data_IF_802869427974
#
_entry.id   IF_802869427974
#
_cell.length_a   1.000
_cell.length_b   1.000
_cell.length_c   1.000
_cell.angle_alpha   90.00
_cell.angle_beta   90.00
_cell.angle_gamma   90.00
#
_symmetry.space_group_name_H-M   'P 1'
#
loop_
_entity.id
_entity.type
_entity.pdbx_description
1 polymer ?
#
# COMPACT_ATOMS: atom_id res chain seq x y z
N UNK A 1 29.67 7.56 13.54
CA UNK A 1 28.40 7.85 12.94
C UNK A 1 27.32 7.29 13.49
N UNK A 2 26.25 7.72 13.97
CA UNK A 2 25.34 6.98 14.32
C UNK A 2 24.53 6.22 13.20
N UNK A 3 24.67 4.69 13.35
CA UNK A 3 24.24 3.82 11.81
C UNK A 3 22.44 3.96 11.70
N UNK A 4 22.09 4.79 13.11
CA UNK A 4 20.55 4.74 13.15
C UNK A 4 19.92 6.10 12.73
N UNK A 5 20.28 6.48 11.48
CA UNK A 5 19.73 7.07 10.59
C UNK A 5 19.86 6.58 9.38
N UNK A 6 20.37 5.43 8.97
CA UNK A 6 20.78 4.33 7.78
C UNK A 6 19.71 3.57 8.28
N UNK A 7 19.12 2.98 9.03
CA UNK A 7 18.69 1.97 9.65
C UNK A 7 17.14 2.95 9.17
N UNK A 8 16.77 4.04 9.23
CA UNK A 8 15.88 4.52 9.42
C UNK A 8 15.49 5.51 7.98
N UNK A 9 16.18 5.46 6.96
CA UNK A 9 16.08 5.26 5.37
C UNK A 9 15.83 4.02 4.92
N UNK A 10 16.77 2.68 5.55
CA UNK A 10 16.25 1.51 5.09
C UNK A 10 14.53 1.48 5.29
N UNK A 11 13.86 1.79 6.17
CA UNK A 11 12.60 1.28 6.49
C UNK A 11 11.89 3.12 5.77
N UNK A 12 12.00 3.76 5.65
CA UNK A 12 11.45 4.85 4.74
C UNK A 12 11.29 4.35 2.92
N UNK A 13 12.75 3.98 2.75
CA UNK A 13 12.76 3.46 1.36
C UNK A 13 11.93 2.18 1.19
N UNK A 14 11.69 1.09 2.12
CA UNK A 14 10.93 0.18 2.39
C UNK A 14 8.90 0.36 2.19
N UNK A 15 9.15 1.53 3.16
CA UNK A 15 7.35 2.39 3.12
C UNK A 15 7.11 2.85 1.72
N UNK A 16 8.44 3.76 0.97
CA UNK A 16 7.94 3.99 -0.12
C UNK A 16 7.75 2.79 -1.32
N UNK A 17 8.64 2.18 -1.01
CA UNK A 17 8.52 0.91 -1.92
C UNK A 17 7.21 0.11 -2.44
N UNK A 18 6.41 -0.09 -0.72
CA UNK A 18 5.15 -0.02 -0.37
C UNK A 18 4.04 0.45 -1.42
N UNK A 19 3.98 1.76 -1.23
CA UNK A 19 3.15 2.83 -2.10
C UNK A 19 3.38 2.84 -3.45
N UNK A 20 4.75 2.36 -4.01
CA UNK A 20 5.06 2.40 -5.48
C UNK A 20 4.09 1.17 -5.65
N UNK A 21 4.25 0.35 -5.24
CA UNK A 21 3.66 -0.97 -5.45
C UNK A 21 2.36 -1.07 -5.34
N UNK A 22 1.84 -0.43 -4.44
CA UNK A 22 0.38 0.02 -4.83
C UNK A 22 -0.14 1.06 -6.09
N UNK A 23 0.25 2.10 -6.21
CA UNK A 23 0.17 2.66 -7.29
C UNK A 23 0.61 2.14 -8.78
N UNK A 24 1.78 1.13 -8.84
CA UNK A 24 1.90 0.91 -10.12
C UNK A 24 1.15 -0.34 -10.20
N UNK A 25 0.61 -1.33 -9.11
CA UNK A 25 -0.40 -1.93 -9.44
C UNK A 25 -1.83 -1.16 -10.01
N UNK A 26 -2.25 -0.35 -9.98
CA UNK A 26 -3.00 0.45 -10.05
C UNK A 26 -2.89 1.12 -11.80
N UNK A 27 -1.76 1.64 -11.75
CA UNK A 27 -1.32 1.55 -13.26
C UNK A 27 -1.59 0.34 -14.09
N UNK A 28 -0.71 -0.54 -13.81
CA UNK A 28 -1.06 -1.59 -14.76
C UNK A 28 -2.51 -2.74 -14.57
N UNK A 29 -3.34 -2.12 -13.38
CA UNK A 29 -4.86 -3.01 -13.87
C UNK A 29 -6.02 -1.66 -13.20
N UNK A 30 -5.71 -0.75 -13.88
CA UNK A 30 -7.15 -0.11 -13.57
C UNK A 30 -8.50 -0.48 -13.40
N UNK A 31 -9.34 -0.47 -12.17
CA UNK A 31 -10.71 -0.61 -12.29
C UNK A 31 -10.47 -2.42 -11.38
N UNK A 32 -9.00 -2.87 -11.09
CA UNK A 32 -9.18 -3.92 -10.03
C UNK A 32 -9.59 -3.22 -8.74
N UNK A 33 -9.73 -3.24 -7.63
CA UNK A 33 -9.78 -3.20 -6.13
C UNK A 33 -8.51 -3.80 -5.41
N UNK A 34 -7.68 -3.10 -4.95
CA UNK A 34 -6.45 -3.20 -3.77
C UNK A 34 -6.95 -4.02 -2.73
N UNK A 35 -6.57 -5.18 -2.22
CA UNK A 35 -7.25 -6.51 -1.55
C UNK A 35 -6.04 -5.64 -0.26
N UNK A 36 -7.02 -5.40 1.23
CA UNK A 36 -6.25 -4.77 2.27
C UNK A 36 -5.40 -6.02 2.76
N UNK A 37 -5.63 -7.06 2.89
CA UNK A 37 -5.58 -8.10 3.49
C UNK A 37 -4.44 -9.39 2.77
N UNK A 38 -4.54 -9.71 1.93
CA UNK A 38 -4.52 -10.58 0.51
C UNK A 38 -3.77 -9.96 -0.38
N UNK A 39 -2.87 -10.86 -1.19
CA UNK A 39 -2.64 -10.74 -2.53
C UNK A 39 -2.95 -10.41 -3.33
N UNK A 40 -2.90 -9.67 -4.05
CA UNK A 40 -4.06 -9.29 -5.44
C UNK A 40 -4.01 -10.77 -6.22
N UNK A 41 -4.76 -11.35 -6.65
CA UNK A 41 -4.93 -12.53 -7.33
C UNK A 41 -4.19 -12.64 -8.55
N UNK A 42 -3.64 -11.54 -9.01
CA UNK A 42 -3.51 -11.29 -10.32
C UNK A 42 -1.97 -10.82 -10.46
N UNK A 43 -1.08 -10.00 -9.47
CA UNK A 43 -0.28 -9.08 -9.00
C UNK A 43 1.08 -9.58 -10.03
N UNK A 44 1.38 -8.75 -11.27
CA UNK A 44 2.22 -8.85 -11.83
C UNK A 44 3.58 -9.21 -11.23
N UNK A 45 4.29 -10.66 -11.38
CA UNK A 45 5.72 -10.48 -10.61
C UNK A 45 6.57 -9.40 -10.24
N UNK A 46 6.78 -8.11 -10.95
CA UNK A 46 7.66 -7.09 -10.74
C UNK A 46 6.70 -6.47 -9.58
N UNK A 47 5.90 -6.55 -9.29
CA UNK A 47 5.03 -5.70 -8.93
C UNK A 47 5.29 -6.51 -7.23
N UNK A 48 5.25 -7.53 -7.01
CA UNK A 48 5.32 -8.27 -6.01
C UNK A 48 6.75 -8.46 -5.42
N UNK A 49 7.84 -8.47 -6.52
CA UNK A 49 9.03 -8.37 -6.25
C UNK A 49 9.28 -7.23 -5.38
N UNK A 50 8.91 -5.51 -6.08
CA UNK A 50 8.79 -4.04 -5.12
C UNK A 50 8.34 -4.42 -3.44
N UNK A 51 7.01 -5.38 -3.62
CA UNK A 51 6.65 -5.30 -2.38
C UNK A 51 7.05 -6.27 -1.02
N UNK A 52 8.25 -7.50 -1.93
CA UNK A 52 8.73 -8.16 -1.07
C UNK A 52 9.94 -7.73 -0.29
N UNK A 53 10.65 -6.87 -1.48
CA UNK A 53 12.01 -6.22 -0.88
C UNK A 53 11.58 -4.71 -0.11
N UNK A 54 10.51 -4.05 -0.39
CA UNK A 54 9.93 -3.20 1.04
C UNK A 54 9.75 -4.04 2.37
N UNK A 55 9.02 -5.18 2.20
CA UNK A 55 8.60 -5.69 3.40
C UNK A 55 10.09 -5.77 4.00
N UNK A 56 10.98 -6.17 3.12
CA UNK A 56 12.03 -7.17 3.93
C UNK A 56 12.83 -6.04 4.41
N UNK A 57 12.99 -4.45 3.28
CA UNK A 57 13.67 -3.32 4.06
C UNK A 57 13.34 -2.58 5.53
N UNK A 58 11.68 -3.03 5.67
CA UNK A 58 11.14 -2.58 6.89
C UNK A 58 11.65 -3.17 7.78
N UNK A 59 11.47 -4.86 8.11
CA UNK A 59 11.53 -5.91 9.10
C UNK A 59 12.83 -5.13 9.51
N UNK A 60 14.49 -5.21 8.24
CA UNK A 60 15.34 -5.64 8.43
C UNK A 60 15.94 -4.06 9.30
N UNK A 61 15.59 -3.11 8.47
CA UNK A 61 15.41 -2.19 8.96
C UNK A 61 15.12 -1.47 10.20
N UNK A 62 13.70 -1.57 11.03
CA UNK A 62 13.48 -1.43 12.58
C UNK A 62 13.87 -2.55 13.57
N UNK A 63 14.38 -4.25 12.62
CA UNK A 63 15.06 -4.58 14.23
C UNK A 63 17.00 -3.78 14.11
N UNK A 64 17.15 -3.50 12.93
CA UNK A 64 18.66 -3.08 13.25
C UNK A 64 18.43 -1.46 13.74
N UNK A 65 17.60 -1.16 13.50
CA UNK A 65 17.16 0.50 14.18
C UNK A 65 16.91 0.25 15.99
N UNK A 66 15.66 -0.53 15.75
CA UNK A 66 15.38 -0.74 17.42
C UNK A 66 17.34 -1.58 18.32
N UNK A 67 17.77 -2.29 17.91
CA UNK A 67 19.16 -2.71 18.29
C UNK A 67 20.09 -1.62 18.59
N UNK A 68 19.98 -0.78 17.81
CA UNK A 68 21.25 0.69 17.69
C UNK A 68 20.66 1.14 19.23
N UNK A 69 19.01 0.84 20.21
CA UNK A 69 18.81 2.01 21.13
C UNK A 69 18.91 1.50 22.56
N UNK A 70 19.78 0.48 22.45
CA UNK A 70 20.06 -0.40 23.52
C UNK A 70 19.50 -0.62 24.47
N UNK A 71 18.23 -1.54 24.45
CA UNK A 71 17.17 -1.80 25.35
C UNK A 71 15.79 -1.78 24.97
N UNK A 72 15.68 -0.60 24.14
CA UNK A 72 14.60 -0.34 23.03
C UNK A 72 13.85 -1.30 22.14
N UNK A 73 14.12 -2.85 22.30
CA UNK A 73 13.78 -3.74 21.05
C UNK A 73 12.45 -3.68 21.14
N UNK A 74 11.56 -3.70 22.24
CA UNK A 74 10.09 -3.53 22.13
C UNK A 74 9.22 -2.42 20.89
N UNK A 75 10.22 -1.34 20.39
CA UNK A 75 10.22 -0.64 20.00
C UNK A 75 9.95 -0.88 18.29
N UNK A 76 10.46 -2.27 17.62
CA UNK A 76 10.97 -3.04 16.80
C UNK A 76 9.79 -2.94 16.19
N UNK A 77 8.55 -3.76 16.73
CA UNK A 77 7.32 -3.88 16.15
C UNK A 77 6.71 -2.68 15.87
N UNK A 78 6.52 -1.53 16.50
CA UNK A 78 5.83 0.03 16.80
C UNK A 78 6.66 0.64 15.19
N UNK A 79 7.71 0.22 15.13
CA UNK A 79 8.78 0.89 13.72
C UNK A 79 8.09 0.41 12.97
N UNK A 80 7.53 -0.96 12.17
CA UNK A 80 7.46 -1.97 11.94
C UNK A 80 5.93 -1.05 11.00
N UNK A 81 5.02 -1.34 12.05
CA UNK A 81 3.33 -0.54 11.87
C UNK A 81 3.61 0.47 11.62
N UNK A 82 4.13 1.30 11.68
CA UNK A 82 4.12 3.02 11.56
C UNK A 82 4.59 3.16 10.24
N UNK A 83 5.54 2.40 9.22
CA UNK A 83 6.20 2.06 8.30
C UNK A 83 5.29 1.27 6.98
N UNK A 84 3.85 0.69 7.33
CA UNK A 84 2.68 0.36 6.73
C UNK A 84 1.66 1.41 7.12
N UNK A 85 1.92 2.21 7.49
CA UNK A 85 0.36 3.31 7.35
C UNK A 85 0.28 4.15 6.49
N UNK A 86 1.58 4.40 5.33
CA UNK A 86 1.87 4.53 3.93
C UNK A 86 1.07 3.93 2.88
N UNK A 87 1.05 2.66 3.32
CA UNK A 87 0.83 2.04 2.27
C UNK A 87 -0.67 1.64 2.21
N UNK A 88 -1.40 1.93 3.96
CA UNK A 88 -2.53 1.46 3.87
C UNK A 88 -3.44 2.90 3.30
N UNK A 89 -3.04 4.40 3.82
CA UNK A 89 -3.30 5.26 3.28
C UNK A 89 -3.45 5.21 1.19
N UNK A 90 -2.28 4.91 0.88
CA UNK A 90 -2.30 4.74 -1.02
C UNK A 90 -3.69 3.55 -1.20
N UNK A 91 -4.14 2.36 -0.31
CA UNK A 91 -5.04 1.86 -0.78
C UNK A 91 -6.12 2.46 -0.66
N UNK A 92 -6.45 2.71 0.46
CA UNK A 92 -7.56 4.11 0.61
C UNK A 92 -7.94 4.81 -0.35
N UNK A 93 -7.10 5.79 -0.45
CA UNK A 93 -6.80 6.13 -1.77
C UNK A 93 -7.20 6.00 -3.17
N UNK A 94 -6.60 4.88 -3.69
CA UNK A 94 -7.05 4.17 -4.72
C UNK A 94 -8.22 3.71 -4.83
N UNK A 95 -8.55 2.89 -3.14
CA UNK A 95 -10.30 2.06 -3.17
C UNK A 95 -11.28 2.86 -3.33
N UNK A 96 -11.33 4.05 -2.75
CA UNK A 96 -11.67 5.63 -2.54
C UNK A 96 -12.20 5.51 -3.70
N UNK A 97 -11.56 5.59 -4.94
CA UNK A 97 -11.75 6.33 -6.09
C UNK A 97 -12.91 4.84 -7.08
N UNK A 98 -12.90 3.51 -6.46
CA UNK A 98 -13.69 2.88 -7.12
C UNK A 98 -14.53 2.84 -6.59
N UNK A 99 -15.21 3.50 -5.33
CA UNK A 99 -16.48 3.43 -4.95
C UNK A 99 -17.66 4.35 -4.94
N UNK A 100 -16.62 5.53 -5.41
CA UNK A 100 -17.41 6.83 -6.20
C UNK A 100 -17.86 6.69 -7.28
N UNK A 101 -16.64 6.33 -8.58
CA UNK A 101 -17.55 6.09 -9.93
C UNK A 101 -18.43 4.82 -9.69
N UNK A 102 -18.15 4.04 -9.09
CA UNK A 102 -19.20 2.73 -9.05
C UNK A 102 -20.87 3.32 -8.87
N UNK A 103 -20.69 4.33 -7.99
CA UNK A 103 -21.91 5.22 -7.38
C UNK A 103 -22.27 6.04 -8.45
N UNK A 104 -21.34 6.69 -9.02
CA UNK A 104 -21.85 7.97 -10.36
C UNK A 104 -22.78 6.73 -11.36
N UNK A 105 -21.94 6.01 -11.64
CA UNK A 105 -22.37 4.72 -13.11
C UNK A 105 -23.98 4.53 -12.36
N UNK A 106 -23.95 4.32 -11.03
CA UNK A 106 -25.20 3.17 -10.86
C UNK A 106 -26.39 4.32 -10.94
N UNK A 107 -25.87 5.89 -10.23
CA UNK A 107 -26.98 7.59 -10.77
C UNK A 107 -27.09 7.73 -11.74
N UNK A 108 -26.47 7.22 -13.01
CA UNK A 108 -26.43 7.31 -14.26
C UNK A 108 -26.99 6.65 -14.69
N UNK A 109 -27.11 5.36 -14.63
CA UNK A 109 -28.26 3.94 -14.77
C UNK A 109 -29.51 3.81 -14.62
N UNK A 110 -30.00 4.69 -13.35
CA UNK A 110 -30.99 4.93 -12.55
C UNK A 110 -32.14 5.92 -13.28
N UNK A 111 -30.78 6.74 -13.56
CA UNK A 111 -31.58 8.32 -14.34
C UNK A 111 -31.49 7.94 -16.03
N UNK A 112 -31.81 7.03 -16.81
CA UNK A 112 -31.70 6.52 -17.74
C UNK A 112 -33.49 6.71 -18.06
N UNK A 113 -34.11 7.71 -18.94
CA UNK A 113 -35.44 7.36 -19.22
C UNK A 113 -35.77 6.10 -19.83
N UNK A 114 -36.58 5.34 -18.94
CA UNK A 114 -37.27 4.10 -19.49
C UNK A 114 -38.04 4.30 -20.96
N UNK A 115 -37.21 4.33 -22.09
CA UNK A 115 -37.46 4.40 -23.33
C UNK A 115 -38.35 3.36 -23.71
N UNK A 116 -39.84 4.23 -23.16
CA UNK A 116 -41.21 3.91 -23.28
C UNK A 116 -41.35 3.19 -24.87
N UNK A 117 -41.29 2.61 -25.83
CA UNK A 117 -41.70 1.73 -27.09
C UNK A 117 -43.23 2.11 -26.93
N UNK A 118 -43.95 2.38 -27.65
CA UNK A 118 -45.17 2.85 -28.37
C UNK A 118 -44.97 3.29 -29.90
#
# INVERSE_FOLDING_TARGET
MDLSWMWLLLIAAGAAMQVVSVLWFERLRPGIPYPMWTFPTREPGRVRAVRIVGVAFIIFGSTMFASSLSGLWFLAPIAVTVAFVPMLAAIYFVNGGFTSSSGQRAQSASSAPSASSD
#
